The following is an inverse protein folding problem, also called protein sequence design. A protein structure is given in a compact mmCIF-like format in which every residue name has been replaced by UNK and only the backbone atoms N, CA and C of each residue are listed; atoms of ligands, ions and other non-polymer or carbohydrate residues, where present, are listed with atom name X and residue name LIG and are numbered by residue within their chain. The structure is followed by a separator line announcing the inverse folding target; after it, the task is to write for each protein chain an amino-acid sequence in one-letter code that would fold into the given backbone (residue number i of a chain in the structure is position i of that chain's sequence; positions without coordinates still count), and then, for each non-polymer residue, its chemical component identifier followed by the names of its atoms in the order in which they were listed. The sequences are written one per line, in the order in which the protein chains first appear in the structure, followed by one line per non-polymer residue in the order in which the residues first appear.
data_IF_361161812860
#
_entry.id   IF_361161812860
#
_cell.length_a   1.000
_cell.length_b   1.000
_cell.length_c   1.000
_cell.angle_alpha   90.00
_cell.angle_beta   90.00
_cell.angle_gamma   90.00
#
_symmetry.space_group_name_H-M   'P 1'
#
loop_
_entity.id
_entity.type
_entity.pdbx_description
1 polymer ?
#
# COMPACT_ATOMS: atom_id res chain seq x y z
N UNK A 1 49.24 43.78 -15.85
CA UNK A 1 48.61 42.91 -16.15
C UNK A 1 47.71 41.76 -15.11
N UNK A 2 46.40 42.34 -15.02
CA UNK A 2 45.31 41.84 -13.75
C UNK A 2 44.80 40.98 -14.06
N UNK A 3 45.40 39.47 -13.64
CA UNK A 3 44.61 37.95 -13.40
C UNK A 3 43.63 38.30 -12.71
N UNK A 4 42.25 38.07 -13.11
CA UNK A 4 41.45 37.78 -12.62
C UNK A 4 40.98 36.28 -12.58
N UNK A 5 41.08 35.53 -11.50
CA UNK A 5 40.37 34.15 -10.58
C UNK A 5 39.35 34.48 -10.70
N UNK A 6 38.24 33.39 -11.83
CA UNK A 6 37.03 33.19 -11.26
C UNK A 6 37.25 31.69 -10.75
N UNK A 7 36.41 31.90 -9.03
CA UNK A 7 36.16 30.67 -8.27
C UNK A 7 35.11 30.53 -9.02
N UNK A 8 34.74 29.10 -9.69
CA UNK A 8 33.36 29.05 -10.13
C UNK A 8 32.79 27.80 -8.99
N UNK A 9 32.02 28.51 -7.63
CA UNK A 9 31.41 27.40 -6.67
C UNK A 9 30.29 27.12 -7.39
N UNK A 10 30.55 25.29 -7.71
CA UNK A 10 29.60 24.23 -7.90
C UNK A 10 28.61 23.96 -6.33
N UNK A 11 27.73 24.86 -5.89
CA UNK A 11 26.80 24.25 -5.16
C UNK A 11 25.96 22.60 -5.44
N UNK A 12 26.55 21.41 -4.84
CA UNK A 12 25.81 20.18 -4.84
C UNK A 12 24.86 20.50 -4.00
N UNK A 13 23.61 20.49 -4.81
CA UNK A 13 21.91 20.54 -4.68
C UNK A 13 21.84 19.11 -4.14
N UNK A 14 22.24 18.64 -2.91
CA UNK A 14 21.50 17.33 -2.39
C UNK A 14 20.18 17.42 -2.33
N UNK A 15 19.10 16.82 -2.96
CA UNK A 15 17.54 16.92 -2.58
C UNK A 15 17.84 15.21 -1.70
N UNK A 16 16.84 15.80 -0.99
CA UNK A 16 16.81 14.74 0.13
C UNK A 16 16.14 13.75 -0.06
N UNK A 17 16.26 12.68 -0.58
CA UNK A 17 15.68 11.62 -1.23
C UNK A 17 14.97 10.44 -0.13
N UNK A 18 15.12 11.35 1.21
CA UNK A 18 14.88 10.89 2.62
C UNK A 18 13.13 10.86 2.93
N UNK A 19 13.01 12.02 2.63
CA UNK A 19 11.75 12.35 3.29
C UNK A 19 10.76 11.65 2.65
N UNK A 20 10.36 11.20 1.89
CA UNK A 20 9.13 10.97 1.15
C UNK A 20 8.95 9.13 2.12
N UNK A 21 9.90 8.76 2.31
CA UNK A 21 9.33 7.13 3.20
C UNK A 21 8.93 7.83 4.87
N UNK A 22 9.04 9.15 5.03
CA UNK A 22 8.27 9.83 6.57
C UNK A 22 6.71 10.07 5.49
N UNK A 23 6.37 10.39 4.08
CA UNK A 23 5.25 10.46 4.10
C UNK A 23 4.09 8.88 3.95
N UNK A 24 5.34 7.91 3.97
CA UNK A 24 4.16 6.85 3.56
C UNK A 24 4.10 6.24 5.17
N UNK A 25 2.57 6.35 5.50
CA UNK A 25 1.79 6.08 6.86
C UNK A 25 1.44 4.33 6.42
N UNK A 26 1.05 3.77 5.29
CA UNK A 26 0.76 2.19 5.18
C UNK A 26 0.56 1.91 3.79
N UNK A 27 1.03 0.50 3.79
CA UNK A 27 0.72 0.44 2.31
C UNK A 27 2.23 0.83 1.64
N UNK A 28 2.20 0.36 0.11
CA UNK A 28 0.96 0.20 -0.67
C UNK A 28 0.37 -1.31 -0.47
N UNK A 29 -0.79 -1.64 -1.02
CA UNK A 29 -1.51 -3.00 -1.33
C UNK A 29 -2.23 -3.38 -2.04
N UNK A 30 -2.18 -4.25 -2.60
CA UNK A 30 -3.57 -4.56 -3.45
C UNK A 30 -4.91 -5.02 -2.91
N UNK A 31 -6.22 -4.51 -3.03
CA UNK A 31 -7.16 -4.88 -2.36
C UNK A 31 -7.56 -5.86 -3.41
N UNK A 32 -8.54 -5.86 -4.11
CA UNK A 32 -9.61 -6.23 -5.16
C UNK A 32 -8.99 -5.97 -6.49
N UNK A 33 -8.67 -7.46 -7.19
CA UNK A 33 -8.04 -8.13 -8.54
C UNK A 33 -9.21 -8.53 -9.18
N UNK A 34 -9.18 -7.77 -10.39
CA UNK A 34 -9.73 -8.52 -11.47
C UNK A 34 -9.31 -8.72 -12.69
N UNK A 35 -9.84 -9.23 -14.27
CA UNK A 35 -9.37 -9.27 -15.22
C UNK A 35 -8.58 -7.88 -16.00
N UNK A 36 -8.85 -7.11 -15.83
CA UNK A 36 -8.90 -5.23 -16.93
C UNK A 36 -7.93 -4.46 -15.44
N UNK A 37 -8.11 -4.36 -14.46
CA UNK A 37 -8.51 -3.45 -13.54
C UNK A 37 -8.07 -4.34 -12.23
N UNK A 38 -6.78 -3.49 -10.69
CA UNK A 38 -6.84 -3.68 -9.74
C UNK A 38 -7.01 -2.51 -8.65
N UNK A 39 -7.36 -2.16 -8.23
CA UNK A 39 -7.56 -1.41 -7.02
C UNK A 39 -5.90 -1.63 -5.62
N UNK A 40 -5.39 -0.51 -6.06
CA UNK A 40 -4.21 -0.45 -4.82
C UNK A 40 -4.70 0.82 -3.92
N UNK A 41 -4.31 0.31 -2.68
CA UNK A 41 -4.40 1.21 -1.58
C UNK A 41 -3.62 1.38 -1.19
N UNK A 42 -3.53 3.13 -0.05
CA UNK A 42 -2.07 3.53 0.39
C UNK A 42 -2.78 4.61 1.42
N UNK A 43 -2.02 4.53 2.97
CA UNK A 43 -2.20 5.88 3.37
C UNK A 43 -0.58 6.84 3.31
N UNK A 44 -0.94 8.20 3.69
CA UNK A 44 0.03 9.00 3.79
C UNK A 44 0.28 9.81 4.85
N UNK A 45 0.88 10.04 5.90
CA UNK A 45 1.60 10.92 6.78
C UNK A 45 0.22 12.44 7.25
N UNK A 46 0.36 12.91 5.68
CA UNK A 46 -0.06 14.28 5.86
C UNK A 46 -0.92 14.21 3.75
N UNK A 47 -1.45 15.31 3.60
CA UNK A 47 -1.93 15.88 2.29
C UNK A 47 -0.83 15.62 1.03
N UNK A 48 -1.12 14.44 0.58
CA UNK A 48 0.13 13.96 -0.91
C UNK A 48 -0.53 13.63 -1.72
N UNK A 49 0.10 14.11 -3.12
CA UNK A 49 -0.11 13.45 -4.30
C UNK A 49 0.43 12.09 -4.24
N UNK A 50 -0.54 11.42 -4.73
CA UNK A 50 -0.33 9.82 -4.85
C UNK A 50 -0.33 9.10 -6.38
N UNK A 51 0.26 8.45 -6.80
CA UNK A 51 0.48 8.00 -7.95
C UNK A 51 1.15 6.39 -8.23
N UNK A 52 0.66 5.61 -8.82
CA UNK A 52 1.21 4.21 -9.47
C UNK A 52 2.12 4.27 -10.59
N UNK A 53 3.30 3.87 -10.83
CA UNK A 53 4.02 3.22 -11.83
C UNK A 53 3.20 1.83 -11.95
N UNK A 54 3.08 1.17 -13.31
CA UNK A 54 3.03 -0.02 -13.19
C UNK A 54 3.62 -1.10 -14.61
N UNK A 55 4.02 -2.05 -14.45
CA UNK A 55 4.37 -2.40 -16.00
C UNK A 55 3.68 -4.27 -16.18
N UNK A 56 3.92 -4.62 -17.03
CA UNK A 56 3.49 -6.09 -17.08
C UNK A 56 5.42 -6.55 -16.86
N UNK A 57 4.84 -7.61 -15.91
CA UNK A 57 6.46 -8.14 -15.09
C UNK A 57 7.62 -8.38 -16.43
N UNK A 58 7.08 -9.25 -17.38
CA UNK A 58 8.09 -9.61 -18.59
C UNK A 58 8.17 -8.46 -19.45
N UNK A 59 7.32 -7.05 -19.59
CA UNK A 59 7.52 -6.12 -20.21
C UNK A 59 7.80 -4.80 -19.76
N UNK A 60 9.10 -4.81 -18.69
CA UNK A 60 9.47 -3.24 -17.85
C UNK A 60 8.98 -2.09 -18.79
N UNK A 61 9.21 -2.41 -20.21
CA UNK A 61 9.62 -1.04 -20.96
C UNK A 61 8.17 -0.77 -21.01
N UNK A 62 6.95 -1.40 -21.08
CA UNK A 62 5.84 -0.74 -21.43
C UNK A 62 5.22 -0.38 -19.36
N UNK A 63 5.69 0.74 -19.09
CA UNK A 63 5.61 1.10 -17.97
C UNK A 63 4.46 2.38 -18.33
N UNK A 64 3.05 2.24 -17.31
CA UNK A 64 2.34 3.30 -17.58
C UNK A 64 2.28 3.86 -16.15
N UNK A 65 1.27 4.93 -16.06
CA UNK A 65 1.23 5.68 -14.66
C UNK A 65 -0.38 5.59 -14.70
N UNK A 66 -1.05 5.01 -13.45
CA UNK A 66 -2.26 5.49 -12.98
C UNK A 66 -2.59 6.79 -12.88
N UNK A 67 -4.17 7.32 -12.93
CA UNK A 67 -4.69 8.25 -12.35
C UNK A 67 -3.91 8.31 -10.90
N UNK A 68 -3.73 10.07 -10.95
CA UNK A 68 -3.06 10.86 -9.76
C UNK A 68 -4.16 10.92 -8.89
N UNK A 69 -3.64 10.44 -7.87
CA UNK A 69 -5.15 11.10 -6.52
C UNK A 69 -4.37 11.93 -5.02
N UNK A 70 -5.25 12.90 -4.62
CA UNK A 70 -4.77 13.90 -3.95
C UNK A 70 -5.51 13.56 -2.33
N UNK A 71 -4.71 12.72 -1.78
CA UNK A 71 -4.96 12.29 0.00
C UNK A 71 -5.38 13.67 0.81
N UNK A 72 -6.37 13.34 1.35
CA UNK A 72 -6.91 14.25 2.34
C UNK A 72 -7.53 13.99 3.83
N UNK A 73 -7.10 14.61 4.77
CA UNK A 73 -7.47 14.82 6.17
C UNK A 73 -8.79 13.99 6.58
N UNK A 74 -9.82 14.27 6.10
CA UNK A 74 -11.13 13.69 6.00
C UNK A 74 -11.46 12.44 5.74
N UNK A 75 -10.03 11.87 4.63
CA UNK A 75 -10.40 10.46 4.43
C UNK A 75 -9.35 10.14 5.16
N UNK A 76 -8.26 10.57 6.46
CA UNK A 76 -7.69 9.87 6.95
C UNK A 76 -6.21 9.52 6.14
N UNK A 77 -5.79 10.66 5.47
CA UNK A 77 -5.06 10.14 3.95
C UNK A 77 -5.14 9.39 2.97
N UNK A 78 -5.73 8.30 2.97
CA UNK A 78 -6.07 7.33 2.23
C UNK A 78 -6.24 7.37 0.67
N UNK A 79 -5.69 6.76 -0.04
CA UNK A 79 -6.13 6.36 -1.69
C UNK A 79 -6.57 5.46 -1.99
N UNK A 80 -7.25 5.10 -2.74
CA UNK A 80 -7.65 3.85 -3.55
C UNK A 80 -7.81 4.36 -4.67
N UNK A 81 -6.87 3.93 -5.61
CA UNK A 81 -6.33 4.21 -7.09
C UNK A 81 -6.79 2.93 -8.06
N UNK A 82 -7.43 2.39 -8.54
CA UNK A 82 -7.67 1.89 -9.53
C UNK A 82 -6.84 1.93 -10.50
N UNK A 83 -6.26 0.92 -11.05
CA UNK A 83 -5.05 0.93 -11.85
C UNK A 83 -5.88 -0.55 -12.97
N UNK A 84 -6.47 0.15 -14.51
CA UNK A 84 -6.97 0.32 -15.75
C UNK A 84 -6.22 -0.24 -16.86
N UNK A 85 -6.84 -1.01 -17.79
CA UNK A 85 -6.12 -1.53 -19.08
C UNK A 85 -5.05 -2.62 -18.97
N UNK A 86 -5.31 -3.15 -17.73
CA UNK A 86 -4.70 -4.51 -18.03
C UNK A 86 -5.35 -5.61 -18.49
N UNK A 87 -3.96 -6.65 -19.01
CA UNK A 87 -4.49 -7.72 -19.70
C UNK A 87 -4.68 -8.58 -18.19
N UNK A 88 -5.66 -10.04 -19.01
CA UNK A 88 -6.40 -10.88 -17.56
C UNK A 88 -4.90 -12.02 -17.78
N UNK A 89 -5.12 -12.42 -16.64
CA UNK A 89 -3.91 -13.69 -16.65
C UNK A 89 -2.10 -12.83 -16.12
N UNK A 90 -1.98 -11.86 -16.34
CA UNK A 90 -0.87 -10.86 -16.16
C UNK A 90 -0.02 -10.78 -14.84
N UNK A 91 0.84 -10.97 -14.47
CA UNK A 91 1.36 -10.24 -13.34
C UNK A 91 1.83 -9.15 -13.90
N UNK A 92 1.85 -8.06 -12.98
CA UNK A 92 2.25 -6.85 -13.18
C UNK A 92 3.29 -6.47 -11.89
N UNK A 93 4.35 -5.84 -12.08
CA UNK A 93 4.43 -5.01 -11.21
C UNK A 93 4.80 -3.65 -11.18
N UNK A 94 4.57 -2.95 -9.62
CA UNK A 94 4.33 -1.58 -9.59
C UNK A 94 4.77 -0.89 -8.61
N UNK A 95 5.11 0.54 -8.79
CA UNK A 95 6.18 1.59 -7.65
C UNK A 95 4.92 2.55 -7.13
N UNK A 96 4.88 2.85 -5.63
CA UNK A 96 4.24 3.88 -5.47
C UNK A 96 5.13 5.44 -6.05
N UNK A 97 4.47 5.96 -5.91
CA UNK A 97 4.55 7.81 -6.51
C UNK A 97 3.97 8.45 -5.80
N UNK A 98 4.69 9.49 -4.28
CA UNK A 98 4.08 10.14 -3.59
C UNK A 98 4.75 11.88 -3.61
N UNK A 99 3.75 12.71 -4.64
CA UNK A 99 4.62 14.01 -4.72
C UNK A 99 5.81 13.62 -5.89
N UNK A 100 5.38 12.96 -6.88
CA UNK A 100 6.04 12.50 -8.05
C UNK A 100 7.61 11.55 -7.71
N UNK A 101 7.64 11.34 -6.83
CA UNK A 101 8.73 10.86 -6.14
C UNK A 101 8.62 9.44 -6.05
N UNK A 102 9.28 8.55 -5.70
CA UNK A 102 9.55 7.32 -6.14
C UNK A 102 9.84 6.54 -4.73
N UNK A 103 9.12 5.89 -4.29
CA UNK A 103 9.40 5.13 -2.72
C UNK A 103 9.54 4.45 -3.42
N UNK A 104 10.76 4.24 -2.08
CA UNK A 104 11.43 2.97 -1.49
C UNK A 104 10.96 2.17 -0.32
N UNK A 105 10.68 0.09 -0.64
CA UNK A 105 9.80 -0.27 0.08
C UNK A 105 11.10 -1.35 0.45
N UNK A 106 10.80 -2.61 1.55
CA UNK A 106 11.63 -3.69 1.48
C UNK A 106 10.69 -4.96 1.24
N UNK A 107 9.91 -4.68 0.42
CA UNK A 107 9.00 -5.75 -0.09
C UNK A 107 9.08 -5.85 -1.05
N UNK A 108 8.70 -7.33 -2.42
CA UNK A 108 7.95 -6.70 -3.67
C UNK A 108 6.50 -5.88 -3.67
N UNK A 109 6.28 -5.57 -4.59
CA UNK A 109 5.08 -5.21 -5.35
C UNK A 109 4.79 -5.46 -6.47
N UNK A 110 3.87 -6.13 -6.37
CA UNK A 110 3.48 -7.52 -7.52
C UNK A 110 1.93 -7.08 -7.23
N UNK A 111 1.34 -7.80 -8.30
CA UNK A 111 -0.27 -8.18 -8.29
C UNK A 111 -0.57 -9.01 -9.58
N UNK A 112 -1.54 -9.91 -9.68
CA UNK A 112 -1.69 -10.23 -10.65
C UNK A 112 -3.54 -10.76 -11.18
N UNK A 113 -3.74 -10.30 -12.11
CA UNK A 113 -5.17 -9.95 -12.96
C UNK A 113 -5.62 -12.00 -13.40
N UNK A 114 -6.95 -11.78 -13.41
CA UNK A 114 -7.38 -12.96 -13.14
C UNK A 114 -7.54 -13.35 -14.67
N UNK A 115 -7.21 -14.46 -14.58
CA UNK A 115 -7.15 -15.14 -16.10
C UNK A 115 -8.90 -15.66 -16.67
N UNK A 116 -8.49 -14.73 -18.29
CA UNK A 116 -9.68 -15.23 -18.74
C UNK A 116 -9.98 -16.81 -19.18
N UNK A 117 -10.72 -18.11 -18.04
CA UNK A 117 -10.59 -18.79 -18.20
C UNK A 117 -11.83 -19.71 -19.11
N UNK A 118 -12.88 -18.51 -18.99
CA UNK A 118 -14.55 -18.98 -19.24
C UNK A 118 -14.10 -19.13 -20.50
N UNK A 119 -14.63 -20.40 -21.34
CA UNK A 119 -15.30 -20.92 -22.05
C UNK A 119 -13.86 -21.47 -22.95
N UNK A 120 -12.47 -21.31 -22.52
CA UNK A 120 -11.51 -21.36 -22.86
C UNK A 120 -10.29 -23.03 -22.60
N UNK A 121 -10.51 -22.80 -21.23
CA UNK A 121 -9.64 -23.33 -20.08
C UNK A 121 -10.84 -23.74 -18.85
N UNK A 122 -10.92 -25.04 -18.07
CA UNK A 122 -10.88 -25.30 -16.89
C UNK A 122 -10.49 -24.07 -16.43
N UNK A 123 -11.33 -23.87 -14.93
CA UNK A 123 -10.85 -22.19 -14.28
C UNK A 123 -9.59 -22.73 -13.41
N UNK A 124 -8.92 -21.88 -12.96
CA UNK A 124 -7.53 -21.61 -12.38
C UNK A 124 -7.87 -22.90 -10.97
N UNK A 125 -6.98 -23.06 -10.31
CA UNK A 125 -7.13 -23.80 -9.16
C UNK A 125 -6.08 -22.61 -8.34
N UNK A 126 -6.57 -22.53 -7.22
CA UNK A 126 -6.24 -20.74 -6.15
C UNK A 126 -6.56 -21.71 -4.38
N UNK A 127 -5.40 -20.89 -3.95
CA UNK A 127 -5.68 -21.04 -2.62
C UNK A 127 -6.34 -19.95 -1.76
N UNK A 128 -7.25 -20.17 -0.68
CA UNK A 128 -7.77 -18.95 0.11
C UNK A 128 -7.30 -19.03 1.84
N UNK A 129 -6.71 -17.79 2.08
CA UNK A 129 -6.69 -17.91 3.14
C UNK A 129 -7.96 -17.22 3.81
N UNK A 130 -8.50 -17.44 4.61
CA UNK A 130 -9.51 -17.20 5.35
C UNK A 130 -9.34 -16.65 6.99
N UNK A 131 -9.73 -15.30 7.44
CA UNK A 131 -9.31 -14.99 8.66
C UNK A 131 -9.96 -13.92 8.88
N UNK A 132 -10.23 -13.51 10.88
CA UNK A 132 -11.11 -12.49 11.33
C UNK A 132 -10.43 -12.26 12.81
N UNK A 133 -11.11 -10.93 12.96
CA UNK A 133 -11.12 -10.85 14.38
C UNK A 133 -8.97 -10.48 14.74
N UNK A 134 -8.74 -9.31 14.48
CA UNK A 134 -7.18 -8.94 14.62
C UNK A 134 -7.20 -7.96 15.58
N UNK A 135 -7.40 -8.55 17.15
CA UNK A 135 -7.29 -7.98 18.17
C UNK A 135 -5.62 -7.31 18.76
N UNK A 136 -5.75 -6.47 18.32
CA UNK A 136 -4.12 -5.50 18.60
C UNK A 136 -4.31 -5.04 19.58
N UNK A 137 -2.74 -5.41 20.73
CA UNK A 137 -3.10 -4.98 22.22
C UNK A 137 -2.15 -3.58 21.71
N UNK A 138 -2.61 -2.25 23.06
CA UNK A 138 -2.41 -1.46 22.99
C UNK A 138 -2.40 -1.23 24.63
N UNK A 139 -0.94 -1.03 25.13
CA UNK A 139 -0.68 -1.50 26.67
C UNK A 139 -1.45 -0.55 27.75
N UNK A 140 -1.24 1.21 27.18
CA UNK A 140 -1.90 2.05 27.43
C UNK A 140 -3.80 2.38 27.44
N UNK A 141 -4.06 1.40 27.03
CA UNK A 141 -5.74 1.33 27.34
C UNK A 141 -6.26 0.21 26.78
N UNK A 142 -5.27 -0.71 26.93
CA UNK A 142 -5.74 -2.15 27.13
C UNK A 142 -6.72 -2.88 29.27
N UNK A 143 -7.80 -3.74 28.90
CA UNK A 143 -8.14 -3.36 30.39
C UNK A 143 -7.17 -4.05 31.40
N UNK A 144 -7.15 -4.07 32.37
CA UNK A 144 -6.41 -4.51 33.77
C UNK A 144 -6.60 -6.23 33.78
N UNK A 145 -5.45 -6.49 34.14
CA UNK A 145 -5.12 -7.74 33.88
C UNK A 145 -4.37 -8.14 32.73
N UNK A 146 -4.60 -9.54 32.29
CA UNK A 146 -3.68 -10.12 31.12
C UNK A 146 -4.80 -9.93 29.61
N UNK A 147 -3.99 -9.24 29.66
CA UNK A 147 -4.73 -8.03 27.62
C UNK A 147 -5.63 -9.30 26.86
N UNK A 148 -6.23 -9.47 26.18
CA UNK A 148 -6.80 -10.18 25.58
C UNK A 148 -6.55 -10.64 23.95
N UNK A 149 -5.57 -9.70 23.20
CA UNK A 149 -5.23 -9.94 21.84
C UNK A 149 -3.96 -10.09 22.26
N UNK A 150 -2.94 -9.90 20.87
CA UNK A 150 -1.64 -10.01 20.77
C UNK A 150 -0.98 -8.68 19.74
N UNK A 151 -0.36 -9.23 18.93
CA UNK A 151 0.50 -8.77 17.70
C UNK A 151 -0.06 -8.67 16.29
N UNK A 152 0.86 -8.59 15.27
CA UNK A 152 0.69 -9.31 14.33
C UNK A 152 0.65 -10.93 13.50
N UNK A 153 0.99 -11.71 14.64
CA UNK A 153 0.93 -13.00 14.52
C UNK A 153 0.37 -13.99 13.37
N UNK A 154 -0.97 -13.28 13.24
CA UNK A 154 -2.36 -13.62 12.62
C UNK A 154 -1.70 -13.76 10.72
N UNK A 155 -1.20 -12.17 10.82
CA UNK A 155 -0.68 -11.71 9.36
C UNK A 155 0.45 -12.88 8.76
N UNK A 156 1.67 -12.61 10.06
CA UNK A 156 2.93 -13.62 9.31
C UNK A 156 2.52 -15.15 9.37
N UNK A 157 1.56 -15.50 10.25
CA UNK A 157 0.66 -17.17 9.93
C UNK A 157 0.14 -17.17 8.34
N UNK A 158 -0.92 -15.88 8.11
CA UNK A 158 -1.38 -16.18 6.52
C UNK A 158 -0.27 -16.15 5.51
N UNK A 159 0.59 -14.90 5.54
CA UNK A 159 1.61 -14.63 4.70
C UNK A 159 2.69 -15.63 4.47
N UNK A 160 2.80 -16.67 5.34
CA UNK A 160 3.39 -18.02 5.59
C UNK A 160 2.97 -19.39 4.44
N UNK A 161 1.63 -18.89 4.28
CA UNK A 161 1.03 -20.24 3.19
C UNK A 161 0.53 -19.34 2.29
N UNK A 162 1.30 -18.52 1.80
CA UNK A 162 1.41 -17.47 0.47
C UNK A 162 0.14 -18.19 0.01
N UNK A 163 -1.22 -17.39 -0.06
CA UNK A 163 -2.37 -17.59 -0.32
C UNK A 163 -3.01 -16.67 -1.65
N UNK A 164 -3.64 -17.29 -2.66
CA UNK A 164 -3.95 -16.48 -3.92
C UNK A 164 -4.44 -15.56 -3.61
N UNK A 165 -5.87 -15.09 -2.63
CA UNK A 165 -6.75 -14.48 -2.07
C UNK A 165 -7.09 -14.77 -0.59
N UNK A 166 -7.34 -13.46 -0.39
CA UNK A 166 -7.60 -13.39 1.26
C UNK A 166 -9.04 -13.11 1.39
N UNK A 167 -9.47 -13.84 2.34
CA UNK A 167 -11.48 -13.18 2.55
C UNK A 167 -11.44 -12.95 4.39
N UNK A 168 -11.15 -11.62 4.48
CA UNK A 168 -11.03 -11.26 5.60
C UNK A 168 -12.56 -10.79 6.17
N UNK A 169 -13.12 -11.78 7.60
CA UNK A 169 -14.39 -11.73 7.55
C UNK A 169 -15.10 -10.77 8.64
N UNK A 170 -14.30 -9.53 8.74
CA UNK A 170 -14.42 -8.20 9.91
C UNK A 170 -13.90 -8.05 11.10
N UNK A 171 -13.61 -7.85 11.79
CA UNK A 171 -12.97 -7.56 12.97
C UNK A 171 -11.78 -7.08 12.69
N UNK A 172 -11.52 -6.39 12.35
CA UNK A 172 -10.29 -5.85 11.18
C UNK A 172 -9.68 -5.01 12.35
N UNK A 173 -10.23 -4.43 13.46
CA UNK A 173 -9.41 -3.80 14.47
C UNK A 173 -10.54 -3.75 15.52
N UNK A 174 -10.31 -3.25 16.86
CA UNK A 174 -10.77 -3.38 17.90
C UNK A 174 -11.13 -1.97 18.75
N UNK A 175 -11.90 -1.05 18.72
CA UNK A 175 -12.16 0.11 19.26
C UNK A 175 -12.11 0.01 20.76
N UNK A 176 -11.44 0.80 21.24
CA UNK A 176 -11.47 1.04 22.92
C UNK A 176 -12.07 2.12 23.49
N UNK A 177 -12.38 2.12 24.94
CA UNK A 177 -13.56 3.03 25.06
C UNK A 177 -12.77 4.54 25.19
N UNK A 178 -11.78 4.77 24.41
CA UNK A 178 -11.20 6.20 24.27
C UNK A 178 -11.38 6.30 22.59
N UNK A 179 -12.03 5.60 21.78
CA UNK A 179 -11.65 5.60 20.87
C UNK A 179 -13.32 6.18 20.06
N UNK A 180 -14.25 5.76 20.88
CA UNK A 180 -15.79 5.27 20.48
C UNK A 180 -16.28 6.50 20.28
N UNK A 181 -16.03 7.48 20.52
CA UNK A 181 -16.78 8.66 20.69
C UNK A 181 -15.93 10.04 19.37
N UNK A 182 -14.47 9.86 18.50
CA UNK A 182 -14.33 10.99 18.09
C UNK A 182 -13.96 10.39 17.14
N UNK A 183 -13.78 10.72 15.97
CA UNK A 183 -13.36 10.75 14.43
C UNK A 183 -11.87 10.30 14.45
N UNK A 184 -11.41 10.88 15.43
CA UNK A 184 -9.62 10.85 15.93
C UNK A 184 -9.64 9.87 16.45
N UNK A 185 -10.00 9.37 16.98
CA UNK A 185 -10.17 8.08 18.23
C UNK A 185 -10.16 7.05 17.26
N UNK A 186 -11.11 6.89 16.38
CA UNK A 186 -11.80 6.12 15.39
C UNK A 186 -10.54 5.26 14.28
N UNK A 187 -9.87 6.93 13.78
CA UNK A 187 -8.93 6.90 13.08
C UNK A 187 -7.50 6.78 14.03
N UNK A 188 -7.01 6.78 14.93
CA UNK A 188 -5.93 6.42 15.65
C UNK A 188 -5.94 4.84 15.47
N UNK A 189 -7.10 3.89 14.80
CA UNK A 189 -6.86 2.63 15.84
C UNK A 189 -7.17 1.89 14.02
N UNK A 190 -7.34 2.80 13.36
CA UNK A 190 -6.93 2.32 11.70
C UNK A 190 -6.20 2.71 10.90
#
# INVERSE_FOLDING_TARGET
MRTIIFSLWIALLTAPLFGQRELLQSGPMPAYSEMTEVMLWVQTTEPAEVQFAYWPKEAAAERQLSTTYQTTADEAFTAHISVTGLEPGVTYGYQLLINDQAVSLSYPTEFQTQALWQYRTDPPTFTVAVGSCAYVNEPKYDRPGTPYGGDYQIFQAIHAKDPDAMLWLGDNTYLREVDWYSRSGVFHRY
#
